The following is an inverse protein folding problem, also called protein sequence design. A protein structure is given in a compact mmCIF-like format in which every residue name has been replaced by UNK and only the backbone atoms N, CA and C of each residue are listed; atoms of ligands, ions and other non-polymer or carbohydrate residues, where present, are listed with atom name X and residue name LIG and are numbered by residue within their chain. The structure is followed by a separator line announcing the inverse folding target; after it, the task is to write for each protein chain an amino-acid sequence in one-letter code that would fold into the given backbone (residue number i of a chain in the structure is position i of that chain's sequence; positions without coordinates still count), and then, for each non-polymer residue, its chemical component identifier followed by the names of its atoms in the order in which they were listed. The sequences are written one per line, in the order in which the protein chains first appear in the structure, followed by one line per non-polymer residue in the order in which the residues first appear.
data_IF_763865720335
#
_entry.id   IF_763865720335
#
_cell.length_a   1.000
_cell.length_b   1.000
_cell.length_c   1.000
_cell.angle_alpha   90.00
_cell.angle_beta   90.00
_cell.angle_gamma   90.00
#
_symmetry.space_group_name_H-M   'P 1'
#
loop_
_entity.id
_entity.type
_entity.pdbx_description
1 polymer ?
#
# COMPACT_ATOMS: atom_id res chain seq x y z
N UNK A 1 -15.09 0.49 -8.97
CA UNK A 1 -15.40 0.55 -7.70
C UNK A 1 -16.44 2.30 -8.31
N UNK A 2 -17.24 2.76 -8.15
CA UNK A 2 -18.12 3.66 -8.66
C UNK A 2 -17.52 5.23 -7.77
N UNK A 3 -16.32 5.49 -8.41
CA UNK A 3 -16.27 6.92 -8.06
C UNK A 3 -16.96 8.09 -8.08
N UNK A 4 -16.80 9.27 -7.04
CA UNK A 4 -17.61 10.03 -7.26
C UNK A 4 -17.55 11.09 -8.58
N UNK A 5 -17.67 11.26 -8.73
CA UNK A 5 -17.13 12.81 -10.25
C UNK A 5 -17.35 14.11 -9.16
N UNK A 6 -16.41 13.94 -8.34
CA UNK A 6 -16.27 15.39 -7.66
C UNK A 6 -15.94 16.80 -8.53
N UNK A 7 -15.94 16.63 -9.58
CA UNK A 7 -15.72 17.51 -10.80
C UNK A 7 -17.21 18.47 -11.11
N UNK A 8 -18.19 17.70 -11.09
CA UNK A 8 -19.91 17.94 -11.34
C UNK A 8 -20.07 19.14 -9.84
N UNK A 9 -19.64 18.45 -8.85
CA UNK A 9 -20.01 19.11 -7.50
C UNK A 9 -19.31 20.57 -7.79
N UNK A 10 -17.95 20.95 -8.03
CA UNK A 10 -17.45 21.77 -8.43
C UNK A 10 -17.31 22.70 -9.17
N UNK A 11 -18.01 22.67 -10.58
CA UNK A 11 -18.48 23.14 -11.38
C UNK A 11 -19.90 24.26 -11.13
N UNK A 12 -20.86 22.93 -10.09
CA UNK A 12 -21.73 23.69 -9.98
C UNK A 12 -21.86 24.79 -8.90
N UNK A 13 -20.71 24.46 -8.15
CA UNK A 13 -20.57 25.63 -7.02
C UNK A 13 -19.53 26.63 -7.56
N UNK A 14 -18.64 26.57 -8.59
CA UNK A 14 -18.57 27.84 -9.00
C UNK A 14 -19.22 28.37 -9.80
N UNK A 15 -20.15 27.58 -10.51
CA UNK A 15 -21.10 28.35 -11.34
C UNK A 15 -22.43 29.21 -10.14
N UNK A 16 -22.44 28.26 -9.25
CA UNK A 16 -23.35 29.37 -8.01
C UNK A 16 -22.64 30.58 -7.68
N UNK A 17 -21.33 30.38 -7.14
CA UNK A 17 -20.69 31.33 -6.43
C UNK A 17 -20.69 32.58 -7.75
N UNK A 18 -20.47 32.39 -9.26
CA UNK A 18 -20.54 33.36 -10.09
C UNK A 18 -22.10 34.20 -10.05
N UNK A 19 -22.84 33.21 -10.02
CA UNK A 19 -24.59 33.93 -10.18
C UNK A 19 -24.14 34.72 -9.15
N UNK A 20 -24.52 34.19 -7.82
CA UNK A 20 -23.85 34.74 -6.33
C UNK A 20 -23.03 36.09 -6.02
N UNK A 21 -21.86 35.74 -7.08
CA UNK A 21 -21.17 37.17 -7.11
C UNK A 21 -21.53 38.15 -7.88
N UNK A 22 -22.16 38.26 -9.19
CA UNK A 22 -22.77 38.91 -10.06
C UNK A 22 -24.19 39.86 -9.23
N UNK A 23 -24.98 38.64 -9.01
CA UNK A 23 -26.20 39.44 -8.75
C UNK A 23 -26.43 39.46 -7.15
N UNK A 24 -25.91 39.48 -6.67
CA UNK A 24 -25.60 40.27 -5.19
C UNK A 24 -25.41 41.40 -5.04
N UNK A 25 -24.33 42.04 -5.72
CA UNK A 25 -23.84 43.54 -5.67
C UNK A 25 -24.79 44.19 -6.36
N UNK A 26 -25.27 43.46 -7.38
CA UNK A 26 -26.35 44.13 -8.32
C UNK A 26 -28.01 44.35 -7.96
N UNK A 27 -28.23 43.64 -7.03
CA UNK A 27 -29.37 43.91 -6.57
C UNK A 27 -29.21 44.42 -5.21
N UNK A 28 -28.38 44.65 -4.57
CA UNK A 28 -28.40 45.37 -3.30
C UNK A 28 -27.39 46.77 -3.54
N UNK A 29 -27.53 47.57 -4.48
CA UNK A 29 -27.32 48.94 -4.92
C UNK A 29 -25.64 49.22 -3.70
N UNK A 30 -24.91 48.99 -5.01
CA UNK A 30 -23.87 50.43 -4.85
C UNK A 30 -24.59 51.71 -5.14
N UNK A 31 -24.47 52.51 -4.75
CA UNK A 31 -24.90 53.79 -4.69
C UNK A 31 -25.90 54.51 -5.68
N UNK A 32 -26.95 53.73 -5.71
CA UNK A 32 -27.93 54.62 -6.83
C UNK A 32 -29.75 54.36 -6.15
N UNK A 33 -30.06 55.18 -5.14
CA UNK A 33 -31.68 54.84 -4.61
C UNK A 33 -32.35 53.99 -5.56
N UNK A 34 -32.45 52.59 -5.42
CA UNK A 34 -33.24 52.08 -5.51
C UNK A 34 -33.85 51.31 -4.85
N UNK A 35 -34.60 51.40 -3.62
CA UNK A 35 -35.31 50.28 -2.52
C UNK A 35 -36.01 49.31 -3.32
N UNK A 36 -34.91 48.01 -3.67
CA UNK A 36 -35.59 46.70 -4.22
C UNK A 36 -35.32 45.27 -2.50
N UNK A 37 -36.31 45.79 -1.57
CA UNK A 37 -36.13 44.55 -0.84
C UNK A 37 -36.37 43.58 -1.16
N UNK A 38 -35.21 42.30 -1.98
CA UNK A 38 -36.11 41.55 -2.35
C UNK A 38 -34.99 40.15 -1.44
N UNK A 39 -35.03 40.14 -0.27
CA UNK A 39 -34.73 38.84 1.05
C UNK A 39 -35.34 38.20 0.00
N UNK A 40 -35.75 37.25 -0.95
CA UNK A 40 -35.97 36.36 -1.05
C UNK A 40 -35.26 35.47 -2.04
N UNK A 41 -34.61 36.11 -2.99
CA UNK A 41 -33.20 35.78 -4.24
C UNK A 41 -32.34 35.09 -3.14
N UNK A 42 -32.02 35.75 -2.38
CA UNK A 42 -30.47 35.56 -1.56
C UNK A 42 -31.01 34.13 -0.46
N UNK A 43 -32.11 34.08 0.32
CA UNK A 43 -32.61 32.88 0.69
C UNK A 43 -32.79 31.52 -0.23
N UNK A 44 -33.10 31.81 -1.34
CA UNK A 44 -33.36 30.93 -2.62
C UNK A 44 -31.53 30.34 -2.90
N UNK A 45 -30.83 31.41 -2.99
CA UNK A 45 -29.86 30.66 -3.77
C UNK A 45 -28.43 29.78 -2.05
N UNK A 46 -29.21 30.89 -0.70
CA UNK A 46 -28.44 30.04 0.62
C UNK A 46 -29.23 29.07 0.45
N UNK A 47 -30.41 28.72 0.31
CA UNK A 47 -31.39 27.11 -0.13
C UNK A 47 -30.75 26.01 -0.74
N UNK A 48 -30.40 26.40 -1.53
CA UNK A 48 -29.62 25.84 -3.33
C UNK A 48 -28.53 25.35 -2.68
N UNK A 49 -27.77 26.01 -2.30
CA UNK A 49 -26.04 26.13 -1.81
C UNK A 49 -26.03 25.10 -0.14
N UNK A 50 -27.01 25.16 0.31
CA UNK A 50 -27.55 24.18 1.66
C UNK A 50 -27.74 22.96 0.89
N UNK A 51 -28.60 22.71 0.27
CA UNK A 51 -29.00 21.57 -0.50
C UNK A 51 -27.94 20.91 -1.20
N UNK A 52 -26.92 21.33 -1.82
CA UNK A 52 -26.16 21.09 -2.26
C UNK A 52 -24.79 20.76 -1.48
N UNK A 53 -24.65 21.24 -0.30
CA UNK A 53 -23.38 21.38 0.55
C UNK A 53 -23.90 19.91 1.13
N UNK A 54 -25.31 19.83 1.60
CA UNK A 54 -25.96 18.29 2.55
C UNK A 54 -25.85 17.23 1.34
N UNK A 55 -25.78 17.17 0.41
CA UNK A 55 -25.72 16.63 -1.08
C UNK A 55 -24.57 15.33 -0.71
N UNK A 56 -23.51 16.74 -1.25
CA UNK A 56 -22.07 16.56 -1.26
C UNK A 56 -21.55 16.38 0.25
N UNK A 57 -22.27 16.42 1.65
CA UNK A 57 -21.21 16.11 2.83
C UNK A 57 -22.42 14.20 3.59
N UNK A 58 -23.02 14.29 2.81
CA UNK A 58 -23.76 12.64 2.68
C UNK A 58 -22.93 12.29 2.08
N UNK A 59 -22.60 12.31 0.29
CA UNK A 59 -21.75 11.47 -0.47
C UNK A 59 -20.31 10.99 0.00
N UNK A 60 -19.51 12.58 0.73
CA UNK A 60 -18.37 12.08 1.67
C UNK A 60 -18.49 11.34 2.59
N UNK A 61 -19.57 10.99 3.36
CA UNK A 61 -19.66 10.49 4.95
C UNK A 61 -19.70 9.00 4.51
N UNK A 62 -20.74 8.80 3.36
CA UNK A 62 -20.72 7.25 2.94
C UNK A 62 -19.12 7.07 2.02
N UNK A 63 -18.51 7.71 1.55
CA UNK A 63 -17.26 7.52 1.07
C UNK A 63 -16.03 7.20 2.57
N UNK A 64 -15.95 7.94 3.22
CA UNK A 64 -15.59 8.22 4.46
C UNK A 64 -15.55 7.14 5.12
N UNK A 65 -16.91 6.72 5.82
CA UNK A 65 -17.20 5.48 5.96
C UNK A 65 -16.75 3.98 5.40
N UNK A 66 -16.97 4.12 4.10
CA UNK A 66 -15.91 3.11 3.65
C UNK A 66 -14.85 3.26 3.34
N UNK A 67 -13.94 4.13 3.56
CA UNK A 67 -12.37 3.82 3.79
C UNK A 67 -12.11 3.67 5.27
N UNK A 68 -13.06 4.09 6.21
CA UNK A 68 -13.20 3.90 7.71
C UNK A 68 -12.80 2.20 8.15
N UNK A 69 -14.05 1.97 7.15
CA UNK A 69 -14.41 -0.13 6.95
C UNK A 69 -13.09 -0.49 6.39
N UNK A 70 -12.62 0.13 5.50
CA UNK A 70 -11.35 -0.86 4.99
C UNK A 70 -9.83 -0.29 5.08
N UNK A 71 -9.60 0.74 5.87
CA UNK A 71 -8.30 1.24 6.10
C UNK A 71 -8.22 1.68 7.39
N UNK A 72 -9.21 1.57 8.05
CA UNK A 72 -9.24 2.16 9.43
C UNK A 72 -9.40 3.33 10.03
N UNK A 73 -9.28 4.28 8.99
CA UNK A 73 -8.96 6.23 9.24
C UNK A 73 -9.68 6.48 7.30
N UNK A 74 -10.23 7.73 7.98
CA UNK A 74 -10.74 8.62 6.98
C UNK A 74 -10.30 9.91 7.39
N UNK A 75 -9.84 10.63 7.06
CA UNK A 75 -9.24 11.91 6.47
C UNK A 75 -10.44 13.33 5.74
N UNK A 76 -11.56 12.42 5.69
CA UNK A 76 -12.49 13.22 4.90
C UNK A 76 -13.37 13.66 5.97
N UNK A 77 -13.47 13.27 7.09
CA UNK A 77 -14.45 13.74 7.97
C UNK A 77 -13.80 15.15 8.94
N UNK A 78 -12.68 15.92 8.74
CA UNK A 78 -12.20 17.34 9.01
C UNK A 78 -12.92 17.85 7.83
N UNK A 79 -12.51 17.44 6.46
CA UNK A 79 -13.05 18.81 5.23
C UNK A 79 -14.91 18.45 5.48
N UNK A 80 -15.67 17.54 5.72
CA UNK A 80 -17.08 17.78 5.74
C UNK A 80 -17.50 18.13 6.92
N UNK A 81 -16.61 18.92 8.64
CA UNK A 81 -17.01 19.46 9.29
C UNK A 81 -16.49 20.47 9.03
N UNK A 82 -14.75 20.93 8.56
CA UNK A 82 -15.07 22.16 8.11
C UNK A 82 -15.55 23.12 6.67
N UNK A 83 -16.64 22.37 5.74
CA UNK A 83 -17.46 22.70 4.60
C UNK A 83 -18.59 23.27 5.46
N UNK A 84 -19.57 21.97 6.52
CA UNK A 84 -20.50 22.47 7.30
C UNK A 84 -20.53 23.79 8.34
N UNK A 85 -18.93 23.93 8.72
CA UNK A 85 -18.91 24.58 10.10
C UNK A 85 -18.59 26.10 9.24
N UNK A 86 -18.21 26.34 7.65
CA UNK A 86 -17.77 27.35 6.92
C UNK A 86 -19.59 27.76 6.80
N UNK A 87 -20.09 26.93 5.90
CA UNK A 87 -21.89 26.70 5.52
C UNK A 87 -22.75 27.94 6.97
N UNK A 88 -22.51 27.05 7.84
CA UNK A 88 -23.02 27.02 9.05
C UNK A 88 -22.67 29.07 9.54
N UNK A 89 -21.25 29.32 9.41
CA UNK A 89 -21.17 30.75 9.80
C UNK A 89 -21.48 31.57 8.49
N UNK A 90 -21.62 31.31 7.18
CA UNK A 90 -21.72 32.02 6.76
C UNK A 90 -23.40 32.62 6.72
N UNK A 91 -24.62 31.69 7.04
CA UNK A 91 -25.45 31.40 7.51
C UNK A 91 -26.11 32.34 8.66
N UNK A 92 -25.26 31.91 9.41
CA UNK A 92 -25.44 32.77 10.70
C UNK A 92 -25.39 34.60 10.12
N UNK A 93 -24.14 34.93 9.62
CA UNK A 93 -23.32 35.88 9.53
C UNK A 93 -24.25 36.75 8.78
N UNK A 94 -25.39 36.21 8.06
CA UNK A 94 -26.51 37.02 7.04
C UNK A 94 -27.88 36.72 8.19
N UNK A 95 -27.87 36.37 9.22
CA UNK A 95 -29.15 36.67 10.02
C UNK A 95 -28.69 37.49 11.29
N UNK A 96 -27.81 37.70 11.61
CA UNK A 96 -26.68 38.58 12.62
C UNK A 96 -25.46 39.32 11.89
N UNK A 97 -25.53 40.12 11.59
CA UNK A 97 -24.11 40.59 10.52
C UNK A 97 -23.40 41.10 11.64
N UNK A 98 -21.80 40.95 11.53
CA UNK A 98 -20.83 41.79 11.49
C UNK A 98 -21.31 43.16 11.49
N UNK A 99 -20.57 43.96 12.02
CA UNK A 99 -20.56 45.79 12.17
C UNK A 99 -20.06 45.85 10.56
N UNK A 100 -19.83 45.04 9.91
CA UNK A 100 -19.45 45.37 7.96
C UNK A 100 -20.86 45.03 6.91
N UNK A 101 -21.38 45.84 6.81
CA UNK A 101 -22.52 45.14 5.89
C UNK A 101 -22.05 44.72 4.30
N UNK A 102 -21.13 45.24 3.83
CA UNK A 102 -19.90 44.42 2.95
C UNK A 102 -19.63 43.04 2.72
N UNK A 103 -19.66 42.27 4.40
CA UNK A 103 -19.43 41.35 4.37
C UNK A 103 -20.86 40.51 3.87
N UNK A 104 -22.00 40.84 4.06
CA UNK A 104 -23.26 40.30 3.88
C UNK A 104 -23.21 39.91 2.15
N UNK A 105 -22.96 40.44 1.35
CA UNK A 105 -22.62 39.97 0.06
C UNK A 105 -21.67 39.19 -1.07
N UNK A 106 -20.52 39.39 -0.34
CA UNK A 106 -19.55 38.85 -0.57
C UNK A 106 -19.11 37.64 0.35
N UNK A 107 -19.56 37.08 1.09
CA UNK A 107 -19.45 36.19 1.79
C UNK A 107 -19.89 35.06 1.13
N UNK A 108 -21.15 34.57 0.82
CA UNK A 108 -21.86 33.54 0.28
C UNK A 108 -21.34 33.17 -1.19
N UNK A 109 -20.68 34.01 -2.34
CA UNK A 109 -19.64 33.84 -3.47
C UNK A 109 -18.83 32.84 -3.19
N UNK A 110 -17.98 33.33 -1.73
CA UNK A 110 -16.70 33.29 -1.21
C UNK A 110 -16.67 31.88 -1.05
N UNK A 111 -17.77 31.71 -0.24
CA UNK A 111 -18.23 30.40 0.56
C UNK A 111 -18.37 29.33 -0.76
N UNK A 112 -19.00 29.64 -1.42
CA UNK A 112 -19.26 28.87 -2.44
C UNK A 112 -18.03 28.39 -3.41
N UNK A 113 -17.56 28.92 -3.71
CA UNK A 113 -15.91 29.31 -4.72
C UNK A 113 -14.76 28.42 -3.60
N UNK A 114 -15.14 28.61 -2.37
CA UNK A 114 -14.24 27.65 -1.43
C UNK A 114 -14.76 26.14 -0.90
N UNK A 115 -16.04 26.34 -1.69
CA UNK A 115 -16.23 24.83 -1.40
C UNK A 115 -16.17 24.10 -2.94
N UNK A 116 -16.24 24.97 -4.08
CA UNK A 116 -15.93 24.85 -5.06
C UNK A 116 -14.56 24.12 -5.10
N UNK A 117 -13.77 24.78 -4.73
CA UNK A 117 -12.35 24.67 -4.90
C UNK A 117 -11.71 23.29 -4.21
N UNK A 118 -12.39 23.27 -2.61
CA UNK A 118 -12.28 21.96 -1.80
C UNK A 118 -12.63 20.78 -2.57
N UNK A 119 -13.93 20.75 -2.99
CA UNK A 119 -14.54 19.31 -4.10
C UNK A 119 -13.61 19.55 -5.41
N UNK A 120 -12.78 20.19 -5.96
CA UNK A 120 -11.90 19.93 -6.91
C UNK A 120 -10.66 19.36 -6.34
N UNK A 121 -10.22 19.70 -5.43
CA UNK A 121 -8.78 19.51 -4.81
C UNK A 121 -9.44 17.87 -3.88
N UNK A 122 -10.46 17.53 -3.74
CA UNK A 122 -10.86 16.24 -3.06
C UNK A 122 -10.92 15.02 -4.50
N UNK A 123 -11.16 15.52 -5.90
CA UNK A 123 -11.72 15.02 -7.11
C UNK A 123 -9.76 14.56 -7.25
N UNK A 124 -8.95 15.31 -7.55
CA UNK A 124 -7.85 15.42 -7.59
C UNK A 124 -6.69 14.09 -6.44
N UNK A 125 -6.94 14.54 -5.57
CA UNK A 125 -6.21 13.87 -4.35
C UNK A 125 -6.71 12.43 -4.31
N UNK A 126 -8.32 12.13 -4.63
CA UNK A 126 -8.79 10.57 -4.45
C UNK A 126 -7.95 10.14 -5.50
N UNK A 127 -7.72 10.50 -6.81
CA UNK A 127 -7.03 9.70 -7.93
C UNK A 127 -6.06 9.00 -7.35
N UNK A 128 -5.03 9.83 -6.91
CA UNK A 128 -3.31 9.34 -6.35
C UNK A 128 -3.77 8.67 -4.81
N UNK A 129 -4.58 9.00 -4.07
CA UNK A 129 -4.66 7.69 -2.43
C UNK A 129 -4.98 6.89 -2.66
N UNK A 130 -6.22 6.23 -3.86
CA UNK A 130 -6.50 5.11 -4.52
C UNK A 130 -5.35 4.01 -5.29
N UNK A 131 -4.10 4.75 -6.15
CA UNK A 131 -3.07 4.22 -6.41
C UNK A 131 -1.91 3.86 -5.75
N UNK A 132 -1.73 5.02 -4.43
CA UNK A 132 -0.67 5.15 -3.81
C UNK A 132 -0.04 3.62 -2.95
N UNK A 133 0.44 3.35 -2.99
CA UNK A 133 1.40 2.42 -1.37
C UNK A 133 1.28 3.21 0.00
N UNK A 134 0.15 2.83 0.03
CA UNK A 134 0.00 3.67 1.62
C UNK A 134 0.57 2.52 2.61
N UNK A 135 0.96 2.74 3.50
CA UNK A 135 1.54 2.15 5.01
C UNK A 135 0.55 2.41 6.22
N UNK A 136 0.14 1.37 7.29
CA UNK A 136 0.15 1.47 8.26
C UNK A 136 0.91 2.53 8.89
N UNK A 137 1.85 2.89 9.10
CA UNK A 137 2.76 4.28 9.66
C UNK A 137 2.21 5.21 9.03
N UNK A 138 2.06 5.82 7.64
CA UNK A 138 1.63 6.73 7.31
C UNK A 138 0.13 7.14 8.00
N UNK A 139 -0.98 6.06 7.43
CA UNK A 139 -1.90 6.08 7.91
C UNK A 139 -2.26 6.82 9.39
N UNK A 140 -1.33 5.83 10.44
CA UNK A 140 -1.15 7.12 12.08
C UNK A 140 -0.95 7.92 12.15
N UNK A 141 0.64 8.42 11.12
CA UNK A 141 0.43 9.71 11.32
C UNK A 141 -0.67 10.91 10.40
N UNK A 142 -1.49 10.51 9.59
CA UNK A 142 -2.61 11.01 9.26
C UNK A 142 -3.49 11.31 10.25
N UNK A 143 -3.66 10.39 11.18
CA UNK A 143 -4.66 9.85 12.24
C UNK A 143 -4.89 11.07 12.91
N UNK A 144 -3.25 10.93 13.66
CA UNK A 144 -2.77 12.22 14.60
C UNK A 144 -2.73 13.30 13.96
N UNK A 145 -1.95 14.40 12.77
CA UNK A 145 -2.84 15.21 12.46
C UNK A 145 -4.09 15.54 12.44
N UNK A 146 -4.86 14.57 12.01
CA UNK A 146 -6.39 14.55 12.28
C UNK A 146 -7.06 15.24 13.56
N UNK A 147 -6.32 14.83 14.33
CA UNK A 147 -6.88 14.94 15.86
C UNK A 147 -6.30 16.51 16.26
N UNK A 148 -4.99 16.85 15.87
CA UNK A 148 -4.27 17.82 16.32
C UNK A 148 -5.07 18.57 15.95
N UNK A 149 -5.85 18.86 14.49
CA UNK A 149 -6.60 19.62 13.64
C UNK A 149 -7.94 19.96 14.42
N UNK A 150 -8.52 18.97 15.05
CA UNK A 150 -9.96 19.36 15.96
C UNK A 150 -9.61 19.62 17.01
N UNK A 151 -8.64 19.50 17.78
CA UNK A 151 -7.95 19.97 19.24
C UNK A 151 -7.48 21.88 18.79
N UNK A 152 -6.66 22.23 17.77
CA UNK A 152 -6.65 23.61 17.24
C UNK A 152 -8.02 24.33 17.11
N UNK A 153 -9.37 23.31 16.48
CA UNK A 153 -10.13 23.78 16.01
C UNK A 153 -10.96 24.26 17.12
N UNK A 154 -11.25 23.52 18.06
CA UNK A 154 -11.90 23.94 19.57
C UNK A 154 -11.42 24.52 20.21
N UNK A 155 -10.18 24.54 20.63
CA UNK A 155 -9.42 25.57 21.26
C UNK A 155 -9.98 27.38 20.35
N UNK A 156 -9.21 27.48 19.03
CA UNK A 156 -9.93 28.69 18.53
C UNK A 156 -11.39 28.92 18.92
N UNK A 157 -12.37 27.86 18.62
CA UNK A 157 -13.45 27.97 18.93
C UNK A 157 -14.02 28.56 20.63
N UNK A 158 -13.00 28.14 21.58
CA UNK A 158 -13.49 28.52 23.23
C UNK A 158 -12.74 29.57 22.66
N UNK A 159 -11.49 29.91 22.62
CA UNK A 159 -10.88 30.78 22.85
C UNK A 159 -11.34 32.32 22.26
N UNK A 160 -11.71 31.73 21.20
CA UNK A 160 -11.90 33.34 20.25
C UNK A 160 -13.88 33.40 20.39
N UNK A 161 -14.21 32.60 20.96
CA UNK A 161 -15.69 32.00 20.76
C UNK A 161 -15.95 33.45 22.27
N UNK A 162 -15.31 33.27 23.56
CA UNK A 162 -15.10 33.58 24.58
C UNK A 162 -14.28 34.99 25.17
N UNK A 163 -13.31 34.93 24.04
CA UNK A 163 -13.17 36.69 24.37
C UNK A 163 -13.34 37.86 23.46
N UNK A 164 -13.91 37.00 22.71
CA UNK A 164 -14.45 38.30 21.32
C UNK A 164 -15.93 38.14 20.73
N UNK A 165 -16.03 37.18 19.83
CA UNK A 165 -17.60 36.93 19.88
C UNK A 165 -17.63 35.41 19.18
N UNK A 166 -18.16 34.53 19.22
CA UNK A 166 -18.78 33.31 18.79
C UNK A 166 -18.94 33.20 16.94
N UNK A 167 -19.12 33.88 16.07
CA UNK A 167 -18.82 33.92 14.94
C UNK A 167 -17.38 33.79 14.51
N UNK A 168 -16.44 34.85 14.88
CA UNK A 168 -15.38 34.83 15.02
C UNK A 168 -14.63 33.15 15.57
N UNK A 169 -15.24 32.95 16.54
CA UNK A 169 -14.47 31.60 17.21
C UNK A 169 -14.80 30.65 16.06
N UNK A 170 -15.97 30.50 15.59
CA UNK A 170 -16.41 29.41 14.36
C UNK A 170 -15.27 29.64 13.17
N UNK A 171 -15.01 30.83 12.39
CA UNK A 171 -14.12 31.39 11.48
C UNK A 171 -12.99 30.81 11.98
N UNK A 172 -12.52 30.95 13.08
CA UNK A 172 -11.17 30.46 12.99
C UNK A 172 -11.34 29.04 13.59
N UNK A 173 -12.31 28.23 13.97
CA UNK A 173 -11.96 27.15 14.23
C UNK A 173 -12.34 25.97 12.55
N UNK A 174 -13.23 26.68 11.79
CA UNK A 174 -13.38 26.41 10.68
C UNK A 174 -12.03 26.14 9.67
N UNK A 175 -11.77 27.61 9.77
CA UNK A 175 -9.94 27.95 9.32
C UNK A 175 -9.18 26.87 9.51
N UNK A 176 -8.59 26.43 10.95
CA UNK A 176 -7.88 25.50 11.34
C UNK A 176 -8.02 24.22 10.83
N UNK A 177 -9.51 23.68 10.45
CA UNK A 177 -9.78 22.20 10.24
C UNK A 177 -9.80 22.15 8.67
N UNK A 178 -9.86 23.42 8.24
CA UNK A 178 -9.20 23.60 6.65
C UNK A 178 -8.23 23.32 6.14
N UNK A 179 -7.07 24.48 6.84
CA UNK A 179 -6.02 25.03 6.62
C UNK A 179 -5.54 23.36 6.98
N UNK A 180 -5.87 23.04 8.35
CA UNK A 180 -4.90 21.73 8.75
C UNK A 180 -5.54 20.00 8.04
N UNK A 181 -4.75 20.30 6.92
CA UNK A 181 -5.61 19.12 5.81
C UNK A 181 -4.65 17.95 5.96
N UNK A 182 -5.14 16.57 6.20
CA UNK A 182 -4.19 15.42 6.98
C UNK A 182 -3.77 14.67 5.77
N UNK A 183 -4.72 14.87 4.62
CA UNK A 183 -4.31 14.39 3.48
C UNK A 183 -3.07 15.06 2.89
N UNK A 184 -2.73 15.85 2.53
CA UNK A 184 -1.65 16.37 1.89
C UNK A 184 -0.11 15.41 2.35
N UNK A 185 0.41 15.55 3.82
CA UNK A 185 1.57 14.92 4.12
C UNK A 185 1.45 13.30 3.67
N UNK A 186 -0.31 12.87 3.52
CA UNK A 186 -0.10 11.35 3.39
C UNK A 186 0.04 10.74 1.40
N UNK A 187 -0.32 12.02 0.65
CA UNK A 187 -0.18 11.96 -0.42
C UNK A 187 1.23 11.91 -1.35
N UNK A 188 2.06 13.30 -0.30
CA UNK A 188 3.53 13.59 -0.80
C UNK A 188 4.34 12.16 0.11
N UNK A 189 4.02 11.65 1.08
CA UNK A 189 4.81 10.37 1.57
C UNK A 189 4.58 8.91 0.43
N UNK A 190 3.30 9.19 -0.16
CA UNK A 190 2.82 8.02 -0.94
C UNK A 190 4.00 8.05 -2.16
N UNK A 191 3.74 9.22 -3.00
CA UNK A 191 4.16 9.70 -4.31
C UNK A 191 5.92 9.31 -3.76
N UNK A 192 6.63 9.99 -2.91
CA UNK A 192 8.02 9.32 -3.12
C UNK A 192 8.49 8.00 -3.02
N UNK A 193 7.37 7.09 -1.70
CA UNK A 193 6.97 5.94 -2.02
C UNK A 193 7.31 4.78 -3.21
N UNK A 194 6.36 5.56 -3.97
CA UNK A 194 5.64 5.23 -5.83
C UNK A 194 7.50 4.64 -5.92
N UNK A 195 7.75 6.16 -6.34
CA UNK A 195 9.16 6.89 -7.10
C UNK A 195 10.38 5.52 -6.10
N UNK A 196 10.60 4.87 -5.07
CA UNK A 196 11.30 4.24 -4.23
C UNK A 196 10.81 3.32 -5.17
N UNK A 197 9.72 2.09 -4.98
CA UNK A 197 9.22 1.12 -5.53
C UNK A 197 9.78 1.24 -7.02
N UNK A 198 9.20 2.17 -7.94
CA UNK A 198 9.89 2.11 -9.29
C UNK A 198 11.26 1.79 -9.35
N UNK A 199 12.32 2.15 -8.90
CA UNK A 199 13.55 2.53 -8.84
C UNK A 199 14.10 1.08 -7.98
N UNK A 200 13.89 0.70 -7.56
CA UNK A 200 14.01 -0.80 -6.94
C UNK A 200 13.59 -2.17 -8.09
N UNK A 201 11.87 -1.58 -8.87
CA UNK A 201 11.75 -2.37 -9.73
C UNK A 201 12.34 -2.28 -11.04
N UNK A 202 13.40 -1.41 -11.14
CA UNK A 202 14.52 -1.12 -12.57
C UNK A 202 15.54 -1.89 -11.69
N UNK A 203 15.89 -2.06 -11.05
CA UNK A 203 17.02 -2.72 -10.49
C UNK A 203 16.92 -4.25 -10.00
N UNK A 204 15.26 -4.70 -10.45
CA UNK A 204 14.80 -6.00 -10.98
C UNK A 204 14.27 -6.67 -9.57
N UNK A 205 14.05 -5.87 -8.43
CA UNK A 205 13.56 -6.01 -7.14
C UNK A 205 12.43 -5.86 -7.25
N UNK A 206 11.10 -7.40 -7.32
CA UNK A 206 9.72 -6.87 -6.95
C UNK A 206 9.32 -6.93 -5.61
N UNK A 207 8.54 -5.53 -5.51
CA UNK A 207 8.04 -5.60 -4.02
C UNK A 207 6.27 -6.20 -3.82
N UNK A 208 6.45 -7.11 -3.93
CA UNK A 208 4.41 -7.27 -3.40
C UNK A 208 3.62 -6.79 -2.49
N UNK A 209 4.06 -6.22 -1.42
CA UNK A 209 4.04 -5.54 -0.09
C UNK A 209 4.40 -4.16 -0.21
N UNK A 210 3.66 -3.19 -0.26
CA UNK A 210 4.92 -1.80 0.23
C UNK A 210 5.15 -1.59 1.44
N UNK A 211 4.30 -2.16 2.46
CA UNK A 211 4.30 -2.10 3.68
C UNK A 211 5.57 -2.97 4.02
N UNK A 212 6.12 -4.05 3.12
CA UNK A 212 7.37 -4.43 3.91
C UNK A 212 8.62 -3.52 3.92
N UNK A 213 8.89 -1.95 3.14
CA UNK A 213 9.64 -1.06 3.08
C UNK A 213 9.93 -0.65 4.31
N UNK A 214 8.80 -0.50 5.31
CA UNK A 214 8.92 0.33 6.64
C UNK A 214 9.63 -0.70 7.40
N UNK A 215 9.48 -2.83 7.26
CA UNK A 215 9.78 -2.93 8.10
C UNK A 215 11.90 -3.76 7.88
N UNK A 216 12.06 -3.36 6.87
CA UNK A 216 13.26 -3.49 5.82
C UNK A 216 14.14 -3.04 6.85
N UNK A 217 14.51 -1.73 7.23
CA UNK A 217 14.99 -0.76 8.19
C UNK A 217 15.42 -1.20 9.39
N UNK A 218 14.59 -2.27 9.96
CA UNK A 218 14.56 -2.93 11.16
C UNK A 218 15.08 -4.30 11.53
N UNK A 219 15.20 -5.32 9.90
CA UNK A 219 15.74 -6.51 9.95
C UNK A 219 17.01 -6.12 9.76
N UNK A 220 17.78 -6.65 10.97
CA UNK A 220 19.58 -7.10 11.35
C UNK A 220 20.02 -8.64 10.84
N UNK A 221 19.27 -9.65 10.63
CA UNK A 221 19.66 -10.98 10.41
C UNK A 221 18.43 -11.35 8.96
N UNK A 222 19.78 -12.06 7.83
CA UNK A 222 18.95 -13.07 7.13
C UNK A 222 18.99 -13.97 7.09
N UNK A 223 18.11 -15.37 7.32
CA UNK A 223 18.53 -16.47 6.87
C UNK A 223 17.85 -16.68 5.96
N UNK A 224 19.13 -17.68 5.30
CA UNK A 224 19.17 -17.68 3.78
C UNK A 224 18.82 -19.31 3.10
N UNK A 225 18.13 -20.31 2.39
CA UNK A 225 18.08 -21.68 2.26
C UNK A 225 19.12 -21.61 0.89
N UNK A 226 19.39 -22.54 1.90
CA UNK A 226 21.22 -22.52 0.38
C UNK A 226 20.59 -23.18 -0.81
N UNK A 227 20.27 -24.01 -0.32
CA UNK A 227 19.95 -24.62 -2.14
C UNK A 227 18.76 -23.78 -3.00
N UNK A 228 18.99 -23.63 -4.26
CA UNK A 228 18.42 -22.85 -4.82
C UNK A 228 18.30 -21.22 -4.80
N UNK A 229 19.19 -20.82 -3.57
CA UNK A 229 19.76 -19.50 -3.39
C UNK A 229 21.00 -18.98 -3.17
N UNK A 230 21.67 -19.75 -2.62
CA UNK A 230 22.95 -19.73 -2.74
C UNK A 230 23.83 -20.74 -3.46
N UNK A 231 23.13 -21.79 -3.42
CA UNK A 231 23.73 -22.97 -4.47
C UNK A 231 22.60 -23.46 -5.61
N UNK A 232 23.47 -24.02 -7.09
CA UNK A 232 22.18 -24.16 -7.54
C UNK A 232 21.71 -25.66 -7.28
N UNK A 233 20.52 -25.61 -7.90
CA UNK A 233 19.39 -26.77 -7.85
C UNK A 233 20.30 -27.97 -8.27
N UNK A 234 21.55 -28.03 -9.17
CA UNK A 234 22.01 -29.09 -9.52
C UNK A 234 23.29 -29.76 -8.86
N UNK A 235 23.06 -30.54 -8.44
CA UNK A 235 24.11 -31.73 -8.36
C UNK A 235 25.39 -31.95 -9.52
N UNK A 236 26.62 -31.30 -9.46
CA UNK A 236 27.66 -31.75 -10.08
C UNK A 236 28.49 -32.80 -9.29
N UNK A 237 28.64 -33.80 -10.25
CA UNK A 237 30.31 -34.54 -9.91
C UNK A 237 31.45 -34.03 -10.22
N UNK A 238 32.02 -33.82 -9.67
CA UNK A 238 33.70 -33.16 -9.83
C UNK A 238 34.84 -34.44 -10.02
N UNK A 239 34.61 -35.24 -9.01
CA UNK A 239 35.74 -36.32 -9.37
C UNK A 239 35.01 -37.85 -9.39
N UNK A 240 35.60 -38.91 -9.99
CA UNK A 240 35.56 -40.05 -9.12
C UNK A 240 36.67 -41.24 -8.82
N UNK A 241 37.08 -41.09 -8.05
CA UNK A 241 38.11 -42.44 -8.72
C UNK A 241 37.94 -43.71 -7.77
N UNK A 242 39.18 -44.54 -8.27
CA UNK A 242 39.12 -45.94 -7.57
C UNK A 242 39.97 -45.91 -6.69
N UNK A 243 39.50 -46.67 -5.58
CA UNK A 243 40.59 -47.36 -4.39
C UNK A 243 41.20 -48.48 -4.27
N UNK A 244 40.44 -49.32 -5.26
CA UNK A 244 40.89 -50.80 -5.74
C UNK A 244 41.44 -51.01 -6.97
N UNK A 245 42.61 -51.59 -6.84
CA UNK A 245 43.44 -51.60 -8.48
C UNK A 245 42.66 -52.59 -9.33
N UNK A 246 41.64 -53.32 -8.94
CA UNK A 246 40.65 -54.79 -9.77
C UNK A 246 39.89 -53.66 -10.67
N UNK A 247 39.17 -51.92 -9.81
CA UNK A 247 38.25 -51.59 -10.41
C UNK A 247 39.27 -50.09 -11.28
N UNK A 248 38.30 -50.02 -12.47
CA UNK A 248 39.24 -48.61 -12.80
C UNK A 248 37.63 -47.63 -12.30
N UNK A 249 38.18 -46.12 -12.48
CA UNK A 249 37.44 -44.98 -12.47
C UNK A 249 36.01 -45.20 -13.31
N UNK A 250 36.31 -45.57 -14.39
CA UNK A 250 35.69 -45.49 -15.20
C UNK A 250 34.61 -46.61 -14.70
N UNK A 251 34.44 -48.25 -14.43
CA UNK A 251 33.99 -48.85 -13.98
C UNK A 251 33.57 -48.43 -12.78
N UNK A 252 34.29 -47.65 -11.43
CA UNK A 252 33.19 -47.38 -10.62
C UNK A 252 32.30 -46.19 -10.84
N UNK A 253 32.40 -45.36 -11.73
CA UNK A 253 31.35 -44.59 -12.69
C UNK A 253 30.01 -45.20 -13.46
N UNK A 254 30.53 -46.22 -13.91
CA UNK A 254 29.19 -46.84 -14.30
C UNK A 254 28.92 -47.56 -13.23
N UNK A 255 29.19 -48.55 -12.67
CA UNK A 255 28.18 -49.17 -11.02
C UNK A 255 27.66 -48.41 -10.56
N UNK A 256 28.32 -47.02 -10.13
CA UNK A 256 27.46 -46.18 -9.46
C UNK A 256 26.26 -45.35 -9.96
N UNK A 257 26.74 -44.92 -11.08
CA UNK A 257 25.31 -44.24 -12.19
C UNK A 257 24.32 -45.59 -12.97
N UNK A 258 24.59 -46.68 -12.55
CA UNK A 258 23.61 -47.71 -13.05
C UNK A 258 22.44 -48.01 -11.57
N UNK A 259 23.46 -48.46 -10.69
CA UNK A 259 22.68 -47.98 -9.12
C UNK A 259 21.62 -47.26 -8.91
N UNK A 260 22.16 -45.84 -9.04
CA UNK A 260 21.87 -44.51 -8.93
C UNK A 260 20.09 -44.46 -10.03
N UNK A 261 20.43 -44.66 -11.39
CA UNK A 261 19.24 -44.61 -12.40
C UNK A 261 18.42 -45.26 -12.05
N UNK A 262 18.35 -46.78 -11.37
CA UNK A 262 17.37 -47.06 -11.09
C UNK A 262 16.42 -46.46 -9.96
N UNK A 263 16.65 -45.91 -8.94
CA UNK A 263 16.01 -45.09 -8.21
C UNK A 263 15.69 -43.63 -8.12
N UNK A 264 16.58 -43.21 -9.02
CA UNK A 264 16.57 -41.94 -9.57
C UNK A 264 16.59 -40.57 -8.67
N UNK A 265 16.41 -39.20 -9.11
CA UNK A 265 16.80 -37.76 -8.06
C UNK A 265 17.73 -37.47 -8.71
N UNK A 266 18.17 -36.26 -7.62
CA UNK A 266 19.46 -35.11 -8.02
C UNK A 266 20.59 -36.01 -8.30
N UNK A 267 21.14 -36.74 -7.51
CA UNK A 267 22.13 -38.05 -7.45
C UNK A 267 21.76 -38.69 -8.71
N UNK A 268 21.40 -39.58 -9.22
CA UNK A 268 21.40 -39.94 -10.31
C UNK A 268 21.36 -39.34 -11.54
N UNK A 269 20.63 -37.82 -11.88
CA UNK A 269 20.97 -37.28 -13.14
C UNK A 269 22.18 -36.18 -13.22
N UNK A 270 22.59 -36.53 -11.72
CA UNK A 270 24.59 -35.72 -11.93
C UNK A 270 25.46 -36.83 -11.99
N UNK A 271 24.93 -38.21 -11.94
CA UNK A 271 26.49 -39.44 -12.08
C UNK A 271 26.04 -39.82 -13.77
N UNK A 272 24.43 -39.60 -14.43
CA UNK A 272 23.95 -39.52 -15.66
C UNK A 272 24.67 -38.80 -16.55
N UNK A 273 24.54 -37.38 -15.80
CA UNK A 273 25.18 -36.50 -16.94
C UNK A 273 27.08 -36.65 -16.61
N UNK A 274 27.75 -36.66 -15.51
CA UNK A 274 28.68 -36.84 -15.61
C UNK A 274 29.11 -38.02 -16.39
N UNK A 275 28.75 -39.36 -16.25
CA UNK A 275 28.92 -40.69 -16.93
C UNK A 275 28.86 -40.45 -18.68
N UNK A 276 28.05 -39.73 -19.07
CA UNK A 276 28.02 -39.58 -20.61
C UNK A 276 29.32 -38.30 -20.85
N UNK A 277 28.82 -37.16 -20.48
CA UNK A 277 30.59 -36.40 -20.32
C UNK A 277 31.52 -37.07 -20.32
N UNK A 278 31.96 -38.29 -19.74
CA UNK A 278 33.35 -39.23 -19.83
C UNK A 278 33.02 -40.62 -20.68
N UNK A 279 32.19 -40.36 -21.86
CA UNK A 279 31.95 -41.48 -22.40
C UNK A 279 31.77 -43.26 -21.58
N UNK A 280 30.90 -42.81 -20.61
CA UNK A 280 30.58 -44.23 -19.39
C UNK A 280 29.15 -44.77 -19.92
N UNK A 281 28.86 -45.76 -20.10
CA UNK A 281 27.23 -45.92 -20.11
C UNK A 281 27.30 -46.43 -18.72
N UNK A 282 25.94 -46.14 -17.90
CA UNK A 282 25.43 -46.52 -17.03
C UNK A 282 25.43 -48.70 -16.97
N UNK A 283 25.82 -48.92 -15.99
CA UNK A 283 25.33 -50.21 -16.45
C UNK A 283 24.61 -50.88 -15.60
N UNK A 284 23.33 -51.90 -16.08
CA UNK A 284 22.19 -52.13 -15.30
C UNK A 284 22.41 -53.02 -14.33
N UNK A 285 21.62 -52.23 -13.28
CA UNK A 285 21.49 -52.89 -11.78
C UNK A 285 20.52 -53.80 -11.57
N UNK A 286 20.72 -55.15 -11.02
CA UNK A 286 18.97 -55.47 -10.38
C UNK A 286 18.89 -55.37 -9.55
N UNK A 287 17.97 -55.66 -8.94
CA UNK A 287 17.16 -55.98 -7.60
C UNK A 287 17.79 -54.47 -6.80
N UNK A 288 17.63 -53.39 -7.29
CA UNK A 288 17.93 -52.76 -6.48
C UNK A 288 17.13 -51.97 -5.71
N UNK A 289 17.60 -51.80 -4.42
CA UNK A 289 16.93 -51.50 -3.41
C UNK A 289 17.46 -50.11 -2.52
N UNK A 290 16.67 -49.31 -1.70
CA UNK A 290 17.26 -48.19 -1.00
C UNK A 290 16.69 -48.48 0.48
N UNK A 291 18.19 -48.69 0.83
CA UNK A 291 18.11 -49.01 2.26
C UNK A 291 18.24 -47.31 3.07
N UNK A 292 17.17 -47.54 3.65
CA UNK A 292 17.11 -45.84 4.29
C UNK A 292 17.64 -45.80 5.66
N UNK A 293 18.44 -44.28 5.62
CA UNK A 293 19.63 -43.97 6.21
C UNK A 293 20.99 -44.26 5.84
N UNK A 294 21.01 -45.57 5.02
CA UNK A 294 22.55 -46.35 4.74
C UNK A 294 22.90 -45.44 3.53
N UNK A 295 21.76 -45.92 2.59
CA UNK A 295 22.37 -46.00 1.20
C UNK A 295 21.71 -46.60 0.38
N UNK A 296 22.09 -46.89 -0.90
CA UNK A 296 21.31 -48.28 -2.43
C UNK A 296 22.10 -49.38 -1.77
N UNK A 297 21.46 -50.38 -2.30
CA UNK A 297 21.84 -51.71 -2.60
C UNK A 297 21.66 -52.24 -3.83
N UNK A 298 21.97 -52.87 -4.83
CA UNK A 298 22.36 -53.52 -5.88
C UNK A 298 22.87 -54.81 -6.56
N UNK A 299 22.41 -55.25 -7.52
CA UNK A 299 23.09 -56.02 -8.35
C UNK A 299 23.64 -56.49 -9.84
N UNK A 300 24.73 -56.37 -9.63
CA UNK A 300 25.63 -56.09 -11.14
C UNK A 300 26.49 -57.35 -11.50
N UNK A 301 26.09 -57.95 -12.65
CA UNK A 301 26.72 -59.06 -13.15
C UNK A 301 26.98 -59.81 -12.47
N UNK A 302 26.03 -60.20 -11.09
CA UNK A 302 26.16 -61.59 -10.27
C UNK A 302 26.85 -60.89 -9.38
N UNK A 303 27.40 -59.70 -8.58
CA UNK A 303 28.00 -59.30 -7.70
C UNK A 303 26.81 -58.47 -6.99
N UNK A 304 27.08 -58.42 -5.34
CA UNK A 304 26.11 -57.02 -5.48
C UNK A 304 27.49 -56.23 -4.55
N UNK A 305 26.46 -54.94 -4.71
CA UNK A 305 27.19 -53.49 -5.16
C UNK A 305 26.78 -52.49 -4.13
N UNK A 306 27.03 -51.61 -2.76
CA UNK A 306 26.12 -50.91 -2.59
C UNK A 306 27.06 -49.17 -2.31
N UNK A 307 26.26 -48.40 -2.99
CA UNK A 307 26.19 -47.61 -2.78
C UNK A 307 26.12 -46.22 -1.60
N UNK A 308 27.10 -45.46 -0.86
CA UNK A 308 26.88 -45.15 0.54
C UNK A 308 27.57 -44.51 0.82
N UNK A 309 27.45 -43.15 1.95
CA UNK A 309 27.95 -42.56 2.28
C UNK A 309 29.27 -42.48 2.83
N UNK A 310 30.56 -41.56 3.16
CA UNK A 310 31.76 -42.26 3.55
C UNK A 310 31.16 -42.69 4.69
N UNK A 311 30.30 -41.38 5.84
CA UNK A 311 30.46 -41.66 7.26
C UNK A 311 29.85 -42.97 7.50
N UNK A 312 28.76 -43.64 6.54
CA UNK A 312 28.01 -45.44 6.49
C UNK A 312 28.99 -46.08 6.47
N UNK A 313 29.78 -46.13 5.22
CA UNK A 313 30.73 -47.18 4.80
C UNK A 313 32.26 -47.38 6.21
N UNK A 314 32.50 -46.60 7.34
CA UNK A 314 33.09 -47.56 8.05
C UNK A 314 32.20 -47.40 9.23
N UNK A 315 31.05 -47.50 9.08
CA UNK A 315 29.91 -48.22 10.54
C UNK A 315 29.78 -49.63 9.75
N UNK A 316 29.43 -49.85 8.51
CA UNK A 316 28.72 -51.11 7.74
C UNK A 316 30.32 -52.03 8.57
N UNK A 317 31.58 -52.00 7.82
CA UNK A 317 32.87 -52.40 7.90
C UNK A 317 33.24 -52.66 9.20
N UNK A 318 33.02 -52.22 10.26
CA UNK A 318 33.35 -51.96 11.88
C UNK A 318 32.16 -53.23 12.04
N UNK A 319 31.08 -53.38 11.88
CA UNK A 319 29.81 -54.52 12.17
C UNK A 319 30.28 -55.71 11.54
N UNK A 320 30.77 -55.73 10.57
CA UNK A 320 31.50 -57.00 10.38
C UNK A 320 32.39 -57.85 10.07
N UNK A 321 33.60 -56.99 11.43
CA UNK A 321 34.63 -57.00 11.26
C UNK A 321 34.37 -57.50 13.06
N UNK A 322 33.38 -56.97 13.77
CA UNK A 322 32.62 -57.15 15.21
C UNK A 322 32.59 -58.45 14.99
N UNK A 323 31.79 -59.02 13.87
CA UNK A 323 30.90 -59.92 14.27
C UNK A 323 31.67 -61.39 13.56
N UNK A 324 33.03 -61.26 13.37
CA UNK A 324 33.64 -62.58 12.78
C UNK A 324 34.55 -62.51 13.85
#
# INVERSE_FOLDING_TARGET
MRQIHYRGYAMFAFGLAIIAGISMPVFWGWDVAVDLNQSSLFLILLLVAGVLLVVADVQMSWQAWRFQKARGFSSLWVAILGQSAWFILTFWMYLDPMHVSALKTVTLPITMFGIGLLMLTLSWTQRVESLAPVSSAMLQSARRLSWLSVIFAVYGFLFFGLTWDWQIGLAVATASLLVIDPRWPLIFASQSRGEAIETLTDARVKIYNPAALDQIKDIKQAVVEKTGVLTSRQLTVYNVDSIDDNYSAQDVLGIMAGLEQEVGGLYAEALVTYSHNQGVYPIQAENVEVIPLVGLQGTIQGDTYMLVSATMHYRIIMSITANG
#
